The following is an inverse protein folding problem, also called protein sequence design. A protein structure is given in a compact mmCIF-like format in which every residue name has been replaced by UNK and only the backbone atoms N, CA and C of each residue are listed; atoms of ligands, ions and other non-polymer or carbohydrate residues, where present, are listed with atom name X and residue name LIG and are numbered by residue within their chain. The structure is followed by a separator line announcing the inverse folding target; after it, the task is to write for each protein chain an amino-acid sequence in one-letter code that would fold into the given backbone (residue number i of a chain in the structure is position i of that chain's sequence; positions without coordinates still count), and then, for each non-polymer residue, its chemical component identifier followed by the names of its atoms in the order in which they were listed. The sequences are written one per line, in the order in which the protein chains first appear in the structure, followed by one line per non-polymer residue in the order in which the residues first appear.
data_IF_606685353104
#
_entry.id   IF_606685353104
#
_cell.length_a   1.000
_cell.length_b   1.000
_cell.length_c   1.000
_cell.angle_alpha   90.00
_cell.angle_beta   90.00
_cell.angle_gamma   90.00
#
_symmetry.space_group_name_H-M   'P 1'
#
loop_
_entity.id
_entity.type
_entity.pdbx_description
1 polymer ?
#
# COMPACT_ATOMS: atom_id res chain seq x y z
N UNK A 1 -14.38 17.87 -18.09
CA UNK A 1 -12.57 18.58 -17.83
C UNK A 1 -12.24 17.08 -17.43
N UNK A 2 -11.23 16.06 -17.60
CA UNK A 2 -10.74 15.14 -17.36
C UNK A 2 -10.13 14.99 -15.70
N UNK A 3 -10.52 14.25 -15.03
CA UNK A 3 -10.21 14.30 -13.82
C UNK A 3 -9.33 13.12 -13.07
N UNK A 4 -9.46 12.03 -14.09
CA UNK A 4 -8.35 10.95 -12.88
C UNK A 4 -7.52 10.42 -14.17
N UNK A 5 -6.27 10.49 -13.38
CA UNK A 5 -5.19 9.52 -14.25
C UNK A 5 -4.74 8.09 -13.57
N UNK A 6 -4.58 7.42 -14.57
CA UNK A 6 -3.79 6.35 -13.75
C UNK A 6 -2.14 6.46 -13.94
N UNK A 7 -1.38 6.49 -12.66
CA UNK A 7 0.16 6.47 -12.76
C UNK A 7 0.13 4.64 -12.35
N UNK A 8 1.05 4.34 -13.84
CA UNK A 8 1.20 2.86 -14.08
C UNK A 8 2.64 2.67 -14.34
N UNK A 9 3.49 2.56 -13.41
CA UNK A 9 4.89 2.36 -12.92
C UNK A 9 4.57 0.63 -13.58
N UNK A 10 5.77 0.62 -14.69
CA UNK A 10 5.83 -1.05 -15.32
C UNK A 10 7.42 -1.29 -15.38
N UNK A 11 7.29 -2.67 -14.55
CA UNK A 11 8.83 -3.53 -14.91
C UNK A 11 8.57 -4.64 -15.71
N UNK A 12 7.85 -5.59 -14.99
CA UNK A 12 7.38 -6.89 -15.49
C UNK A 12 6.50 -7.24 -16.39
N UNK A 13 7.05 -8.23 -17.76
CA UNK A 13 5.74 -8.62 -19.17
C UNK A 13 4.54 -9.23 -18.13
N UNK A 14 4.74 -9.94 -17.31
CA UNK A 14 3.96 -11.24 -17.14
C UNK A 14 2.32 -11.04 -17.08
N UNK A 15 1.97 -10.02 -16.54
CA UNK A 15 0.33 -9.82 -16.24
C UNK A 15 0.35 -8.40 -17.19
N UNK A 16 1.11 -7.76 -17.38
CA UNK A 16 1.14 -6.14 -17.95
C UNK A 16 0.31 -5.82 -18.96
N UNK A 17 -0.32 -6.94 -19.92
CA UNK A 17 -0.93 -6.67 -21.17
C UNK A 17 -2.45 -6.55 -20.35
N UNK A 18 -2.34 -7.63 -19.24
CA UNK A 18 -3.87 -8.14 -18.87
C UNK A 18 -4.10 -6.40 -17.99
N UNK A 19 -3.13 -5.92 -16.75
CA UNK A 19 -3.42 -4.84 -16.61
C UNK A 19 -3.60 -3.66 -17.43
N UNK A 20 -3.38 -3.44 -18.53
CA UNK A 20 -3.14 -2.79 -19.05
C UNK A 20 -4.38 -2.42 -20.20
N UNK A 21 -5.53 -3.82 -20.42
CA UNK A 21 -6.98 -4.33 -20.81
C UNK A 21 -7.83 -3.61 -19.81
N UNK A 22 -7.66 -4.17 -18.53
CA UNK A 22 -8.43 -3.55 -17.35
C UNK A 22 -8.66 -2.03 -17.42
N UNK A 23 -7.54 -1.73 -17.33
CA UNK A 23 -7.88 -0.35 -17.12
C UNK A 23 -8.37 0.48 -18.76
N UNK A 24 -8.16 -0.12 -19.79
CA UNK A 24 -8.59 0.29 -21.04
C UNK A 24 -10.28 0.21 -20.83
N UNK A 25 -10.60 -0.74 -20.35
CA UNK A 25 -11.69 -1.49 -20.62
C UNK A 25 -12.98 -0.58 -20.06
N UNK A 26 -12.44 0.35 -18.66
CA UNK A 26 -13.10 1.06 -18.03
C UNK A 26 -14.21 2.05 -18.89
N UNK A 27 -15.81 1.75 -18.44
CA UNK A 27 -16.91 2.19 -18.34
C UNK A 27 -16.99 3.69 -18.47
N UNK A 28 -16.48 4.28 -17.84
CA UNK A 28 -15.97 5.91 -17.53
C UNK A 28 -14.86 5.67 -18.73
N UNK A 29 -14.94 7.04 -19.57
CA UNK A 29 -14.02 7.21 -20.81
C UNK A 29 -13.27 8.91 -19.97
N UNK A 30 -13.34 9.34 -19.57
CA UNK A 30 -12.57 10.49 -19.32
C UNK A 30 -11.77 10.50 -18.46
N UNK A 31 -10.93 9.85 -18.55
CA UNK A 31 -9.40 9.50 -17.86
C UNK A 31 -7.93 9.62 -18.92
N UNK A 32 -7.10 9.86 -18.08
CA UNK A 32 -5.79 9.64 -18.37
C UNK A 32 -4.53 8.04 -17.66
N UNK A 33 -3.91 7.92 -18.72
CA UNK A 33 -3.07 6.86 -18.52
C UNK A 33 -1.77 6.73 -18.89
N UNK A 34 -0.79 7.21 -17.84
CA UNK A 34 0.57 7.71 -17.72
C UNK A 34 1.71 6.17 -17.34
N UNK A 35 1.90 5.48 -18.71
CA UNK A 35 2.57 4.12 -17.98
C UNK A 35 4.22 5.12 -18.68
N UNK A 36 5.18 4.50 -17.28
CA UNK A 36 6.25 4.57 -17.27
C UNK A 36 7.38 3.23 -17.04
N UNK A 37 7.62 2.91 -18.12
CA UNK A 37 8.27 1.77 -17.99
C UNK A 37 10.04 2.26 -17.14
N UNK A 38 10.11 1.33 -16.04
CA UNK A 38 11.17 1.80 -15.28
C UNK A 38 12.64 1.01 -15.68
N UNK A 39 13.07 1.28 -17.10
CA UNK A 39 14.07 0.74 -17.79
C UNK A 39 13.45 -1.02 -17.31
N UNK A 40 12.76 -1.60 -18.25
CA UNK A 40 12.65 -2.64 -17.83
C UNK A 40 13.71 -3.36 -19.07
N UNK A 41 14.16 -4.74 -18.61
CA UNK A 41 15.08 -5.37 -19.50
C UNK A 41 13.46 -6.23 -20.72
N UNK A 42 12.96 -5.95 -20.36
CA UNK A 42 11.95 -6.56 -21.27
C UNK A 42 10.97 -5.87 -22.38
N UNK A 43 11.02 -5.79 -23.58
CA UNK A 43 10.02 -5.00 -24.44
C UNK A 43 8.69 -4.72 -23.75
N UNK A 44 8.40 -4.09 -22.61
CA UNK A 44 7.19 -3.37 -22.69
C UNK A 44 6.33 -2.46 -23.33
N UNK A 45 7.72 -2.11 -24.28
CA UNK A 45 6.89 -1.17 -25.44
C UNK A 45 5.94 -1.96 -26.52
N UNK A 46 6.34 -3.11 -27.05
CA UNK A 46 5.59 -3.84 -27.93
C UNK A 46 4.00 -4.43 -27.39
N UNK A 47 4.23 -4.34 -25.75
CA UNK A 47 3.06 -4.99 -25.03
C UNK A 47 2.20 -3.58 -25.33
N UNK A 48 2.39 -2.78 -24.50
CA UNK A 48 2.25 -1.48 -24.94
C UNK A 48 1.22 -0.80 -26.54
N UNK A 49 2.43 -1.07 -27.84
CA UNK A 49 1.47 -0.49 -28.33
C UNK A 49 0.35 -1.49 -28.59
N UNK A 50 0.42 -2.80 -28.85
CA UNK A 50 -0.31 -4.17 -28.98
C UNK A 50 -1.71 -3.39 -28.29
N UNK A 51 -2.04 -3.26 -27.35
CA UNK A 51 -2.84 -2.63 -26.29
C UNK A 51 -4.09 -1.43 -26.68
N UNK A 52 -2.78 -0.19 -26.67
CA UNK A 52 -3.19 1.25 -26.05
C UNK A 52 -2.63 1.96 -26.99
N UNK A 53 -1.71 1.67 -28.18
CA UNK A 53 -0.87 2.45 -29.17
C UNK A 53 -1.69 3.14 -29.64
N UNK A 54 -2.87 2.92 -29.98
CA UNK A 54 -3.95 3.91 -30.77
C UNK A 54 -5.02 5.08 -30.05
N UNK A 55 -4.73 4.46 -28.29
CA UNK A 55 -5.73 4.92 -27.59
C UNK A 55 -5.21 6.24 -26.98
N UNK A 56 -5.30 7.42 -27.36
CA UNK A 56 -5.26 8.64 -26.90
C UNK A 56 -4.94 9.07 -25.70
N UNK A 57 -5.94 8.34 -24.61
CA UNK A 57 -5.92 8.60 -23.34
C UNK A 57 -4.51 7.97 -22.50
N UNK A 58 -3.98 7.07 -23.22
CA UNK A 58 -3.14 6.27 -22.94
C UNK A 58 -1.37 7.06 -23.87
N UNK A 59 -0.67 7.40 -22.74
CA UNK A 59 0.71 8.37 -23.10
C UNK A 59 1.96 7.05 -22.45
N UNK A 60 3.10 6.54 -23.14
CA UNK A 60 4.01 5.55 -22.78
C UNK A 60 5.04 6.55 -22.38
N UNK A 61 6.05 6.42 -21.43
CA UNK A 61 7.59 6.72 -21.30
C UNK A 61 8.48 5.96 -20.93
N UNK A 62 9.62 6.05 -20.62
CA UNK A 62 10.78 5.04 -20.69
C UNK A 62 11.95 5.63 -19.65
N UNK A 63 12.35 5.25 -18.52
CA UNK A 63 13.50 5.73 -17.85
C UNK A 63 14.65 5.23 -18.57
N UNK A 64 15.21 6.17 -18.07
CA UNK A 64 16.86 5.85 -18.84
C UNK A 64 17.49 4.91 -17.79
N UNK A 65 17.00 5.07 -16.58
CA UNK A 65 18.05 4.07 -15.21
C UNK A 65 16.52 3.47 -14.67
N UNK A 66 16.81 2.24 -13.71
CA UNK A 66 15.50 1.67 -13.32
C UNK A 66 15.22 2.42 -11.74
N UNK A 67 14.82 3.55 -11.43
CA UNK A 67 14.62 3.88 -10.50
C UNK A 67 14.41 3.46 -9.28
N UNK A 68 13.36 2.52 -9.17
CA UNK A 68 12.73 1.40 -8.28
C UNK A 68 13.73 0.36 -7.70
N UNK A 69 15.11 -0.23 -8.27
CA UNK A 69 15.71 -0.66 -7.96
C UNK A 69 16.52 -0.10 -7.09
N UNK A 70 17.12 1.52 -6.67
CA UNK A 70 17.31 2.14 -5.59
C UNK A 70 15.86 2.93 -4.43
N UNK A 71 14.86 3.25 -5.06
CA UNK A 71 13.70 3.57 -4.78
C UNK A 71 12.45 3.76 -5.38
N UNK A 72 11.66 2.63 -5.17
CA UNK A 72 9.93 2.88 -5.69
C UNK A 72 9.27 3.88 -5.87
N UNK A 73 9.15 4.29 -4.12
CA UNK A 73 8.82 5.37 -3.98
C UNK A 73 9.10 6.97 -4.14
N UNK A 74 10.27 6.84 -4.90
CA UNK A 74 11.05 8.23 -5.81
C UNK A 74 10.14 7.67 -7.31
N UNK A 75 10.13 6.57 -7.83
CA UNK A 75 9.73 6.53 -9.13
C UNK A 75 8.03 6.72 -8.72
N UNK A 76 7.34 6.62 -7.53
CA UNK A 76 5.88 6.86 -7.71
C UNK A 76 5.63 8.16 -7.58
N UNK A 77 6.66 9.07 -7.12
CA UNK A 77 6.46 10.85 -6.48
C UNK A 77 6.70 11.34 -7.90
N UNK A 78 7.76 11.12 -8.74
CA UNK A 78 8.19 11.26 -9.91
C UNK A 78 6.86 11.64 -11.07
N UNK A 79 6.32 9.94 -10.61
CA UNK A 79 4.75 10.12 -11.49
C UNK A 79 3.68 10.93 -10.84
N UNK A 80 3.32 11.09 -9.36
CA UNK A 80 2.59 11.87 -8.91
C UNK A 80 3.16 13.65 -9.59
N UNK A 81 3.99 14.23 -9.40
CA UNK A 81 4.50 15.55 -10.21
C UNK A 81 4.25 15.78 -12.06
N UNK A 82 3.75 14.17 -12.38
CA UNK A 82 3.66 14.65 -13.96
C UNK A 82 2.13 14.96 -13.92
N UNK A 83 1.55 14.20 -13.32
CA UNK A 83 0.19 14.41 -13.38
C UNK A 83 -0.39 15.55 -12.85
N UNK A 84 -1.38 15.98 -13.93
CA UNK A 84 -2.31 17.26 -14.05
C UNK A 84 -3.62 17.40 -13.82
N UNK A 85 -4.10 16.25 -13.09
CA UNK A 85 -5.54 15.70 -13.16
C UNK A 85 -5.69 16.15 -11.36
N UNK A 86 -7.28 16.09 -11.18
CA UNK A 86 -7.45 16.56 -9.64
C UNK A 86 -7.24 14.94 -8.83
N UNK A 87 -7.10 13.74 -9.62
CA UNK A 87 -7.53 12.30 -9.04
C UNK A 87 -6.35 11.69 -9.60
N UNK A 88 -6.04 10.47 -9.15
CA UNK A 88 -4.54 9.77 -9.41
C UNK A 88 -5.06 8.79 -8.55
N UNK A 89 -4.34 7.53 -10.01
CA UNK A 89 -4.54 6.30 -9.10
C UNK A 89 -2.98 5.27 -9.62
N UNK A 90 -2.37 5.60 -8.35
CA UNK A 90 -1.12 4.55 -8.80
C UNK A 90 -1.42 2.94 -9.12
N UNK A 91 -1.57 3.04 -10.25
CA UNK A 91 -1.84 1.37 -10.34
C UNK A 91 -0.36 0.17 -10.26
N UNK A 92 -0.53 -1.16 -10.87
CA UNK A 92 0.61 -2.12 -10.83
C UNK A 92 0.56 -2.62 -12.06
N UNK A 93 1.64 -3.33 -12.66
CA UNK A 93 1.74 -3.92 -13.66
C UNK A 93 1.07 -5.07 -13.95
N UNK A 94 0.61 -5.82 -12.57
CA UNK A 94 0.13 -7.00 -12.38
C UNK A 94 -1.01 -7.37 -11.88
N UNK A 95 -2.16 -6.38 -11.44
CA UNK A 95 -3.39 -6.55 -10.97
C UNK A 95 -4.69 -5.99 -11.89
N UNK A 96 -5.97 -5.75 -11.51
CA UNK A 96 -6.51 -6.00 -12.56
C UNK A 96 -7.75 -4.99 -11.76
N UNK A 97 -8.54 -4.04 -12.53
CA UNK A 97 -9.63 -3.25 -12.50
C UNK A 97 -10.76 -3.40 -12.86
N UNK A 98 -11.79 -3.86 -11.91
CA UNK A 98 -13.69 -4.08 -12.92
C UNK A 98 -13.60 -2.99 -13.68
N UNK A 99 -14.25 -3.35 -14.64
CA UNK A 99 -15.30 -2.15 -15.93
C UNK A 99 -15.40 -0.95 -15.17
N UNK A 100 -16.36 -1.32 -14.17
CA UNK A 100 -16.99 0.19 -13.34
C UNK A 100 -16.16 0.80 -12.36
N UNK A 101 -15.10 0.34 -11.76
CA UNK A 101 -14.01 1.15 -11.23
C UNK A 101 -13.81 2.49 -10.99
N UNK A 102 -14.13 3.63 -12.31
CA UNK A 102 -14.04 4.69 -12.25
C UNK A 102 -15.61 5.23 -12.85
N UNK A 103 -16.23 4.37 -12.66
CA UNK A 103 -17.93 5.02 -12.52
C UNK A 103 -17.84 5.09 -11.19
N UNK A 104 -17.73 3.94 -10.15
CA UNK A 104 -18.07 3.85 -8.74
C UNK A 104 -17.24 4.70 -8.09
N UNK A 105 -16.12 5.22 -8.72
CA UNK A 105 -15.08 6.07 -7.50
C UNK A 105 -15.59 7.46 -8.09
N UNK A 106 -16.15 7.93 -9.68
CA UNK A 106 -16.84 9.44 -10.12
C UNK A 106 -18.21 9.84 -8.66
N UNK A 107 -19.29 8.43 -8.86
CA UNK A 107 -20.24 8.35 -8.09
C UNK A 107 -19.54 8.81 -6.36
N UNK A 108 -19.11 8.48 -5.72
CA UNK A 108 -18.21 8.37 -4.39
C UNK A 108 -17.59 10.22 -4.21
N UNK A 109 -16.68 10.22 -5.68
CA UNK A 109 -16.56 12.01 -5.56
C UNK A 109 -17.20 12.96 -5.42
N UNK A 110 -18.12 12.65 -6.68
CA UNK A 110 -19.54 13.29 -6.00
C UNK A 110 -20.08 13.96 -4.90
N UNK A 111 -20.30 12.58 -4.39
CA UNK A 111 -21.18 12.30 -3.64
C UNK A 111 -20.49 13.10 -2.08
N UNK A 112 -19.08 12.96 -1.76
CA UNK A 112 -18.25 12.91 -0.93
C UNK A 112 -16.81 14.05 -1.39
N UNK A 113 -17.40 15.09 -1.71
CA UNK A 113 -16.04 16.04 -2.04
C UNK A 113 -15.51 16.88 -1.18
N UNK A 114 -15.64 16.68 -0.35
CA UNK A 114 -14.24 16.56 1.17
C UNK A 114 -13.47 15.89 1.35
N UNK A 115 -13.84 14.40 0.66
CA UNK A 115 -12.60 13.48 1.17
C UNK A 115 -11.74 13.73 0.07
N UNK A 116 -10.18 13.19 0.46
CA UNK A 116 -9.31 13.59 -0.58
C UNK A 116 -9.11 12.04 -0.81
N UNK A 117 -9.23 10.66 -0.14
CA UNK A 117 -9.05 9.24 -0.58
C UNK A 117 -10.53 8.47 -0.48
N UNK A 118 -10.30 7.83 -1.59
CA UNK A 118 -11.77 6.89 -2.10
C UNK A 118 -10.52 5.45 -2.40
N UNK A 119 -11.44 4.42 -1.75
CA UNK A 119 -10.76 3.49 -1.47
C UNK A 119 -11.73 2.20 -2.34
N UNK A 120 -11.42 1.33 -3.31
CA UNK A 120 -12.24 0.57 -3.70
C UNK A 120 -11.79 -1.07 -2.87
N UNK A 121 -13.10 -1.59 -2.58
CA UNK A 121 -13.39 -2.76 -2.47
C UNK A 121 -12.38 -3.95 -3.33
N UNK A 122 -11.94 -4.85 -2.39
CA UNK A 122 -10.72 -5.75 -3.20
C UNK A 122 -11.23 -7.22 -3.20
N UNK A 123 -10.50 -7.88 -3.95
CA UNK A 123 -10.34 -9.39 -4.19
C UNK A 123 -9.20 -9.78 -4.01
N UNK A 124 -8.59 -10.22 -3.14
CA UNK A 124 -7.31 -11.17 -3.73
C UNK A 124 -7.40 -12.54 -4.63
N UNK A 125 -6.49 -12.98 -5.30
CA UNK A 125 -6.49 -14.15 -6.41
C UNK A 125 -5.47 -14.33 -6.64
N UNK A 126 -4.67 -15.58 -7.25
CA UNK A 126 -3.71 -16.40 -7.75
C UNK A 126 -3.94 -16.75 -8.84
N UNK A 127 -4.59 -16.00 -9.93
CA UNK A 127 -4.97 -16.58 -11.28
C UNK A 127 -6.19 -17.30 -11.53
N UNK A 128 -6.60 -17.81 -10.65
CA UNK A 128 -7.15 -19.38 -11.14
C UNK A 128 -8.29 -19.25 -9.75
N UNK A 129 -7.98 -18.89 -8.61
CA UNK A 129 -9.43 -18.95 -7.20
C UNK A 129 -8.83 -17.63 -6.76
N UNK A 130 -10.31 -16.67 -6.03
CA UNK A 130 -10.36 -15.59 -5.45
C UNK A 130 -9.66 -16.20 -3.60
N UNK A 131 -8.82 -15.83 -3.43
CA UNK A 131 -7.61 -16.46 -1.94
C UNK A 131 -8.58 -15.46 -1.03
N UNK A 132 -8.96 -14.16 -0.92
CA UNK A 132 -9.76 -13.27 -0.12
C UNK A 132 -10.48 -12.49 -0.49
N UNK A 133 -11.53 -11.70 0.03
CA UNK A 133 -12.15 -10.98 -0.12
C UNK A 133 -12.26 -9.91 0.89
N UNK A 134 -12.25 -8.43 0.95
CA UNK A 134 -12.41 -7.47 1.30
C UNK A 134 -13.80 -7.33 2.24
N UNK A 135 -14.06 -7.38 3.51
CA UNK A 135 -15.08 -7.41 4.35
C UNK A 135 -16.00 -6.02 3.78
N UNK A 136 -17.72 -6.37 4.12
CA UNK A 136 -18.59 -4.80 3.54
C UNK A 136 -17.99 -4.13 4.61
N UNK A 137 -18.03 -2.79 4.27
CA UNK A 137 -17.98 -1.39 4.60
C UNK A 137 -18.92 -0.24 4.83
N UNK A 138 -19.28 0.47 5.77
CA UNK A 138 -19.84 1.85 5.30
C UNK A 138 -19.11 2.74 4.04
N UNK A 139 -19.98 2.97 3.09
CA UNK A 139 -19.93 3.93 2.12
C UNK A 139 -18.57 4.69 2.61
N UNK A 140 -18.95 5.56 4.12
CA UNK A 140 -17.95 6.51 4.39
C UNK A 140 -17.75 6.31 5.51
N UNK A 141 -16.09 6.65 6.13
CA UNK A 141 -15.88 6.29 7.42
C UNK A 141 -14.84 7.56 7.66
N UNK A 142 -15.02 8.17 8.91
CA UNK A 142 -13.67 9.02 9.68
C UNK A 142 -12.55 8.25 9.64
N UNK A 143 -11.37 9.21 10.00
CA UNK A 143 -10.05 8.97 9.73
C UNK A 143 -10.04 7.62 10.69
N UNK A 144 -10.71 8.01 11.99
CA UNK A 144 -10.43 6.93 12.97
C UNK A 144 -11.40 5.69 13.05
N UNK A 145 -12.74 5.68 12.63
CA UNK A 145 -13.42 4.30 11.93
C UNK A 145 -12.68 3.77 10.78
N UNK A 146 -12.06 4.31 9.65
CA UNK A 146 -11.00 3.94 8.96
C UNK A 146 -9.83 2.79 9.26
N UNK A 147 -9.51 3.68 10.68
CA UNK A 147 -8.14 2.88 11.49
C UNK A 147 -8.59 1.87 11.95
N UNK A 148 -9.23 2.02 12.66
CA UNK A 148 -10.51 0.88 13.73
C UNK A 148 -10.31 -0.13 12.88
N UNK A 149 -11.00 -0.24 11.35
CA UNK A 149 -11.57 -1.39 10.55
C UNK A 149 -10.54 -1.44 10.19
N UNK A 150 -9.36 -1.08 9.34
CA UNK A 150 -7.99 -1.53 8.81
C UNK A 150 -7.71 -2.77 9.78
N UNK A 151 -7.90 -2.57 11.26
CA UNK A 151 -7.77 -3.47 12.04
C UNK A 151 -8.58 -4.69 12.56
N UNK A 152 -9.75 -4.19 12.52
CA UNK A 152 -11.10 -5.27 12.99
C UNK A 152 -11.58 -6.15 11.93
N UNK A 153 -11.36 -5.57 10.58
CA UNK A 153 -12.16 -6.85 9.86
C UNK A 153 -11.13 -7.11 8.49
N UNK A 154 -11.56 -7.75 7.95
CA UNK A 154 -10.35 -7.95 6.72
C UNK A 154 -10.26 -6.91 5.52
N UNK A 155 -9.31 -6.59 5.35
CA UNK A 155 -8.68 -5.17 4.82
C UNK A 155 -7.53 -5.72 4.03
N UNK A 156 -7.49 -6.41 2.83
CA UNK A 156 -6.39 -6.56 1.55
C UNK A 156 -5.45 -5.16 1.42
N UNK A 157 -4.26 -5.02 2.19
CA UNK A 157 -3.77 -3.59 2.40
C UNK A 157 -3.02 -3.82 0.66
N UNK A 158 -3.06 -3.00 -0.28
CA UNK A 158 -2.67 -2.53 -1.69
C UNK A 158 -3.14 -1.13 -2.16
N UNK A 159 -2.15 -0.68 -3.09
CA UNK A 159 -1.81 0.61 -3.52
C UNK A 159 -2.59 0.74 -4.75
N UNK A 160 -2.94 0.34 -5.50
CA UNK A 160 -3.52 0.05 -6.81
C UNK A 160 -5.09 0.24 -6.33
N UNK A 161 -5.69 -0.14 -5.46
CA UNK A 161 -7.62 -0.11 -5.10
C UNK A 161 -7.38 1.75 -4.40
N UNK A 162 -6.91 2.53 -4.26
CA UNK A 162 -6.73 3.83 -3.50
C UNK A 162 -6.76 4.44 -4.77
N UNK A 163 -7.71 5.70 -4.87
CA UNK A 163 -7.96 6.91 -5.28
C UNK A 163 -7.36 7.86 -4.43
N UNK A 164 -5.76 9.02 -4.73
CA UNK A 164 -6.02 10.23 -4.43
C UNK A 164 -6.55 11.12 -4.62
N UNK A 165 -6.78 12.27 -4.30
CA UNK A 165 -7.06 13.34 -4.49
C UNK A 165 -5.50 14.45 -4.58
N UNK A 166 -5.50 14.52 -5.43
CA UNK A 166 -3.34 14.92 -6.21
C UNK A 166 -3.31 16.13 -4.66
N UNK A 167 -4.17 16.72 -4.20
CA UNK A 167 -3.80 17.86 -3.22
C UNK A 167 -3.55 17.14 -2.22
N UNK A 168 -3.76 16.22 -1.47
CA UNK A 168 -3.34 15.55 -0.94
C UNK A 168 -1.86 14.74 0.03
N UNK A 169 -1.49 14.65 -1.36
CA UNK A 169 0.12 14.27 -1.85
C UNK A 169 1.16 15.43 -1.55
N UNK A 170 0.32 16.60 -2.38
CA UNK A 170 1.52 17.67 -2.39
C UNK A 170 2.58 18.01 -1.01
N UNK A 171 2.06 17.94 -0.24
CA UNK A 171 3.10 18.22 1.20
C UNK A 171 4.43 17.50 1.25
N UNK A 172 3.83 15.62 0.94
CA UNK A 172 5.12 14.87 1.07
C UNK A 172 4.79 13.87 -0.02
N UNK A 173 4.24 13.48 -1.15
CA UNK A 173 4.13 12.78 -1.42
C UNK A 173 3.91 11.51 -1.02
N UNK A 174 4.13 10.27 -1.97
CA UNK A 174 3.98 8.76 -1.20
C UNK A 174 5.16 8.81 0.15
N UNK A 175 4.71 7.89 1.07
CA UNK A 175 5.42 8.17 2.16
C UNK A 175 7.03 7.32 1.91
N UNK A 176 8.37 7.75 1.92
CA UNK A 176 9.57 6.90 2.02
C UNK A 176 9.60 5.81 2.57
N UNK A 177 9.56 4.45 2.41
CA UNK A 177 9.79 3.46 3.16
C UNK A 177 10.66 2.76 1.95
N UNK A 178 11.74 1.77 3.06
CA UNK A 178 12.37 0.74 1.99
C UNK A 178 11.95 -0.18 1.09
N UNK A 179 11.93 -0.59 0.05
CA UNK A 179 11.29 -1.55 -0.52
C UNK A 179 9.59 -0.87 -1.07
N UNK A 180 9.20 0.31 -0.48
CA UNK A 180 7.69 0.88 -0.41
C UNK A 180 6.80 0.14 0.35
N UNK A 181 7.53 -0.68 1.66
CA UNK A 181 7.04 -1.66 2.46
C UNK A 181 5.71 -1.20 3.69
N UNK A 182 5.13 -0.42 3.55
CA UNK A 182 3.99 0.22 4.25
C UNK A 182 3.70 1.42 3.84
N UNK A 183 4.47 1.82 3.03
CA UNK A 183 4.16 3.46 2.06
C UNK A 183 2.99 3.72 2.39
N UNK A 184 1.99 2.82 1.37
CA UNK A 184 0.40 2.88 1.11
C UNK A 184 -0.02 2.89 2.42
N UNK A 185 0.57 2.36 3.41
CA UNK A 185 -0.29 2.45 5.13
C UNK A 185 -0.42 3.74 5.49
N UNK A 186 0.63 3.96 5.12
CA UNK A 186 1.33 5.69 5.88
C UNK A 186 0.30 6.76 4.86
N UNK A 187 0.80 6.29 3.65
CA UNK A 187 0.06 7.66 2.97
C UNK A 187 -1.30 7.70 2.99
N UNK A 188 -2.44 6.53 2.96
CA UNK A 188 -3.81 6.52 3.39
C UNK A 188 -3.92 7.21 4.61
N UNK A 189 -3.41 6.92 5.54
CA UNK A 189 -3.67 7.72 6.89
C UNK A 189 -3.62 8.58 6.80
N UNK A 190 -2.23 9.32 5.94
CA UNK A 190 -2.22 11.07 6.12
C UNK A 190 -3.44 11.35 5.06
N UNK A 191 -3.47 10.50 3.94
CA UNK A 191 -4.52 11.60 2.78
C UNK A 191 -6.10 10.89 3.56
N UNK A 192 -6.41 10.43 4.43
CA UNK A 192 -7.78 9.95 4.70
C UNK A 192 -8.24 11.11 6.62
N UNK A 193 -7.30 11.84 6.63
CA UNK A 193 -8.01 13.49 7.12
C UNK A 193 -9.39 14.08 7.83
N UNK A 194 -9.96 13.79 6.18
CA UNK A 194 -11.41 13.99 6.23
C UNK A 194 -12.16 12.73 5.60
N UNK A 195 -11.58 12.07 6.20
CA UNK A 195 -12.79 10.28 6.08
C UNK A 195 -12.29 9.92 4.72
N UNK A 196 -12.78 8.63 4.31
CA UNK A 196 -12.72 7.66 3.19
C UNK A 196 -13.61 6.98 2.65
N UNK A 197 -13.78 7.93 1.14
CA UNK A 197 -15.55 6.85 0.21
C UNK A 197 -14.82 5.59 0.29
N UNK A 198 -15.84 4.66 0.34
CA UNK A 198 -15.85 3.03 0.28
C UNK A 198 -16.48 2.44 -1.14
N UNK A 199 -15.76 1.98 -2.00
CA UNK A 199 -16.90 1.26 -2.96
C UNK A 199 -18.00 0.76 -2.49
N UNK A 200 -18.94 0.13 -2.61
CA UNK A 200 -20.15 -0.63 -1.94
C UNK A 200 -19.49 -2.34 -2.73
N UNK A 201 -19.11 -2.35 -4.04
CA UNK A 201 -19.28 -3.41 -4.50
C UNK A 201 -17.32 -3.55 -4.78
N UNK A 202 -17.03 -4.80 -4.74
CA UNK A 202 -15.38 -5.11 -4.78
C UNK A 202 -15.31 -4.67 -6.56
N UNK A 203 -14.02 -3.76 -7.06
CA UNK A 203 -14.02 -2.80 -8.25
C UNK A 203 -12.19 -3.19 -8.57
N UNK A 204 -11.35 -4.20 -7.40
CA UNK A 204 -10.55 -4.28 -7.60
C UNK A 204 -9.66 -5.75 -7.10
N UNK A 205 -9.27 -6.15 -7.96
CA UNK A 205 -8.08 -7.31 -7.94
C UNK A 205 -6.92 -7.61 -8.14
N UNK A 206 -6.29 -7.70 -6.73
CA UNK A 206 -5.26 -8.36 -6.28
C UNK A 206 -4.48 -9.12 -6.44
N UNK A 207 -3.46 -9.13 -7.51
CA UNK A 207 -3.22 -10.38 -7.93
C UNK A 207 -1.66 -11.20 -6.84
N UNK A 208 -1.91 -11.97 -6.91
CA UNK A 208 -0.92 -13.40 -5.42
C UNK A 208 -0.25 -14.28 -6.55
N UNK A 209 0.79 -13.49 -7.06
CA UNK A 209 1.39 -13.97 -8.44
C UNK A 209 3.08 -14.38 -7.74
N UNK A 210 3.06 -14.80 -6.66
CA UNK A 210 4.29 -14.86 -6.25
C UNK A 210 5.80 -14.27 -6.80
N UNK A 211 5.55 -13.37 -7.31
CA UNK A 211 6.55 -12.28 -8.33
C UNK A 211 6.80 -11.10 -7.41
N UNK A 212 5.66 -10.71 -6.70
CA UNK A 212 5.41 -9.37 -5.86
C UNK A 212 6.64 -9.41 -4.45
N UNK A 213 6.61 -8.15 -4.00
CA UNK A 213 7.58 -7.48 -3.33
C UNK A 213 7.10 -8.08 -1.90
N UNK A 214 6.08 -8.21 -1.92
CA UNK A 214 5.18 -9.13 -0.69
C UNK A 214 5.31 -10.75 -0.47
N UNK A 215 5.56 -10.98 -1.56
CA UNK A 215 5.87 -12.86 -1.05
C UNK A 215 7.58 -12.77 -1.42
N UNK A 216 8.03 -11.81 -1.69
CA UNK A 216 10.07 -12.30 -1.67
C UNK A 216 10.26 -12.11 -0.11
N UNK A 217 11.08 -13.06 -0.18
CA UNK A 217 11.86 -13.34 1.28
C UNK A 217 13.50 -14.10 1.49
N UNK A 218 13.76 -13.36 0.48
CA UNK A 218 15.59 -13.46 0.59
C UNK A 218 16.13 -12.24 1.89
N UNK A 219 16.84 -12.69 2.52
CA UNK A 219 17.80 -12.31 3.68
C UNK A 219 17.65 -10.38 2.93
N UNK A 220 18.50 -10.43 2.04
CA UNK A 220 17.99 -8.66 1.43
C UNK A 220 17.05 -7.98 1.58
N UNK A 221 15.88 -8.86 1.23
CA UNK A 221 14.57 -8.28 1.13
C UNK A 221 13.48 -8.02 2.49
N UNK A 222 14.17 -9.39 3.49
CA UNK A 222 13.58 -9.35 4.68
C UNK A 222 14.05 -8.13 5.87
N UNK A 223 15.71 -7.77 5.54
CA UNK A 223 16.31 -6.78 6.33
C UNK A 223 15.68 -5.47 5.86
N UNK A 224 15.38 -4.99 4.57
CA UNK A 224 14.87 -3.94 4.00
C UNK A 224 13.22 -3.62 4.86
N UNK A 225 12.64 -4.95 5.08
CA UNK A 225 11.09 -5.20 5.37
C UNK A 225 11.53 -4.55 7.05
N UNK A 226 12.12 -4.97 7.31
CA UNK A 226 12.19 -4.94 9.08
C UNK A 226 12.82 -3.35 9.06
N UNK A 227 13.73 -2.79 8.50
CA UNK A 227 13.91 -1.12 8.08
C UNK A 227 12.55 -0.21 8.20
N UNK A 228 11.88 -0.83 6.98
CA UNK A 228 10.98 -0.08 6.80
C UNK A 228 9.36 -0.40 8.19
N UNK A 229 9.60 -1.29 8.54
CA UNK A 229 8.88 -1.51 9.84
C UNK A 229 9.08 -1.01 10.88
N UNK A 230 10.78 -0.56 11.33
CA UNK A 230 11.00 0.16 12.21
C UNK A 230 10.71 1.60 12.16
N UNK A 231 10.97 1.92 10.83
CA UNK A 231 10.26 3.11 10.67
C UNK A 231 8.81 3.37 10.52
N UNK A 232 7.81 2.51 10.44
CA UNK A 232 6.59 2.32 10.54
C UNK A 232 6.08 2.52 11.72
N UNK A 233 6.96 2.03 12.66
CA UNK A 233 6.75 2.35 14.07
C UNK A 233 6.51 3.25 14.61
N UNK A 234 7.89 4.00 14.55
CA UNK A 234 8.06 5.44 14.94
C UNK A 234 7.23 6.46 14.08
N UNK A 235 6.48 6.12 13.25
CA UNK A 235 5.56 6.94 12.25
C UNK A 235 4.21 6.75 13.67
N UNK A 236 3.64 5.87 13.09
CA UNK A 236 2.25 5.65 14.50
C UNK A 236 2.39 5.98 15.54
N UNK A 237 3.70 5.61 16.39
CA UNK A 237 3.39 5.91 17.58
C UNK A 237 3.76 7.41 17.51
N UNK A 238 3.94 8.21 16.59
CA UNK A 238 3.94 9.68 16.62
C UNK A 238 2.66 10.08 16.42
N UNK A 239 1.85 9.32 15.09
CA UNK A 239 0.52 9.74 14.49
C UNK A 239 -0.81 9.57 15.41
N UNK A 240 -0.43 8.30 16.55
CA UNK A 240 -1.66 8.20 17.54
C UNK A 240 -1.45 8.95 18.53
N UNK A 241 -0.35 10.00 18.90
CA UNK A 241 0.11 10.71 20.03
C UNK A 241 -0.87 11.81 19.54
N UNK A 242 -0.63 12.38 18.40
CA UNK A 242 -1.38 13.37 17.33
C UNK A 242 -2.54 13.67 17.08
N UNK A 243 -3.42 12.41 16.54
CA UNK A 243 -4.47 12.39 16.38
C UNK A 243 -5.30 12.40 17.63
N UNK A 244 -6.49 13.17 17.35
CA UNK A 244 -7.30 13.22 18.17
C UNK A 244 -8.93 12.97 18.07
N UNK A 245 -10.36 12.39 19.08
CA UNK A 245 -11.10 12.15 18.71
C UNK A 245 -12.13 13.38 19.11
N UNK A 246 -13.47 12.90 18.69
CA UNK A 246 -14.56 14.19 18.90
C UNK A 246 -14.83 14.21 20.19
N UNK A 247 -14.34 13.47 21.26
CA UNK A 247 -14.39 13.76 22.68
C UNK A 247 -15.60 12.00 22.86
N UNK A 248 -16.26 11.97 22.04
CA UNK A 248 -17.38 10.19 22.15
C UNK A 248 -16.57 9.31 22.70
N UNK A 249 -17.45 9.39 23.67
CA UNK A 249 -17.02 7.49 24.20
C UNK A 249 -16.71 6.40 23.00
N UNK A 250 -17.26 6.55 22.14
CA UNK A 250 -16.85 5.17 21.10
C UNK A 250 -15.46 5.70 20.12
N UNK A 251 -15.42 6.70 19.81
CA UNK A 251 -14.57 7.59 19.32
C UNK A 251 -12.82 7.54 19.98
N UNK A 252 -12.89 7.92 21.06
CA UNK A 252 -12.09 7.06 21.95
C UNK A 252 -11.89 5.18 22.29
N UNK A 253 -12.75 4.76 22.13
CA UNK A 253 -12.62 3.40 22.56
C UNK A 253 -12.13 2.79 20.76
N UNK A 254 -12.68 3.42 20.02
CA UNK A 254 -12.35 2.94 18.72
C UNK A 254 -10.43 3.20 18.32
N UNK A 255 -9.84 4.27 18.93
CA UNK A 255 -8.79 5.04 18.43
C UNK A 255 -7.74 4.11 19.71
N UNK A 256 -8.22 3.88 20.74
CA UNK A 256 -7.59 3.23 21.83
C UNK A 256 -7.48 1.38 21.18
N UNK A 257 -8.48 1.10 20.74
CA UNK A 257 -8.27 0.02 19.97
C UNK A 257 -7.49 -0.29 19.29
N UNK A 258 -7.01 0.58 17.90
CA UNK A 258 -6.38 0.74 16.53
C UNK A 258 -5.51 0.58 17.38
N UNK A 259 -5.11 1.63 18.10
CA UNK A 259 -3.71 2.07 18.99
C UNK A 259 -3.14 0.91 19.06
N UNK A 260 -3.80 0.19 19.72
CA UNK A 260 -3.19 -1.29 20.82
C UNK A 260 -2.95 -2.61 19.89
N UNK A 261 -4.17 -2.49 18.56
CA UNK A 261 -4.15 -3.40 17.54
C UNK A 261 -2.87 -3.04 16.49
N UNK A 262 -2.64 -2.30 16.46
CA UNK A 262 -1.03 -1.81 15.84
C UNK A 262 0.33 -1.92 16.21
N UNK A 263 0.06 -1.58 17.91
CA UNK A 263 1.39 -2.25 18.85
C UNK A 263 1.80 -3.44 18.74
N UNK A 264 0.36 -4.48 18.49
CA UNK A 264 0.49 -5.33 18.81
C UNK A 264 0.97 -6.40 17.43
N UNK A 265 0.61 -5.92 16.27
CA UNK A 265 0.68 -6.20 14.53
C UNK A 265 1.99 -6.13 14.55
N UNK A 266 2.84 -4.85 15.10
CA UNK A 266 4.32 -4.43 14.84
C UNK A 266 4.94 -5.19 15.58
N UNK A 267 5.09 -5.31 16.89
CA UNK A 267 5.57 -6.86 17.69
C UNK A 267 5.21 -8.11 16.91
N UNK A 268 4.47 -8.68 16.76
CA UNK A 268 4.13 -9.68 16.18
C UNK A 268 5.04 -9.41 14.81
N UNK A 269 4.94 -8.56 14.12
CA UNK A 269 5.92 -8.83 12.67
C UNK A 269 7.17 -9.21 12.72
N UNK A 270 8.09 -8.25 13.79
CA UNK A 270 9.28 -8.73 13.98
C UNK A 270 9.87 -9.93 14.07
N UNK A 271 9.06 -10.92 14.68
CA UNK A 271 9.42 -11.89 14.90
C UNK A 271 9.93 -12.95 13.45
N UNK A 272 8.88 -12.45 12.76
CA UNK A 272 9.03 -12.90 10.99
C UNK A 272 10.00 -12.89 10.69
N UNK A 273 11.38 -11.84 10.83
CA UNK A 273 12.89 -10.88 10.11
C UNK A 273 13.37 -11.54 11.45
N UNK A 274 13.15 -12.39 12.25
CA UNK A 274 14.49 -12.98 13.34
C UNK A 274 15.29 -14.19 12.48
N UNK A 275 15.14 -14.64 11.86
CA UNK A 275 15.85 -15.83 10.35
C UNK A 275 16.79 -14.81 9.79
N UNK A 276 17.16 -13.54 10.17
CA UNK A 276 17.89 -13.33 9.02
C UNK A 276 19.28 -12.39 10.42
N UNK A 277 18.47 -12.45 11.46
CA UNK A 277 18.95 -11.21 12.26
C UNK A 277 20.91 -12.00 13.05
N UNK A 278 22.30 -11.09 12.64
CA UNK A 278 22.59 -12.06 13.97
C UNK A 278 22.36 -10.98 15.21
N UNK A 279 23.19 -11.53 16.20
CA UNK A 279 23.31 -11.61 17.58
C UNK A 279 23.16 -10.23 17.68
N UNK A 280 24.09 -9.59 17.11
CA UNK A 280 24.66 -8.34 17.45
C UNK A 280 23.42 -7.42 16.94
N UNK A 281 22.68 -7.37 15.84
CA UNK A 281 21.87 -7.15 15.07
C UNK A 281 20.58 -7.33 15.82
N UNK A 282 20.12 -8.18 16.54
CA UNK A 282 18.97 -8.68 17.64
C UNK A 282 19.17 -7.93 19.05
N UNK A 283 20.29 -7.27 19.42
CA UNK A 283 20.69 -6.69 20.64
C UNK A 283 20.29 -5.60 20.17
N UNK A 284 20.80 -4.84 18.69
CA UNK A 284 20.38 -3.79 18.33
C UNK A 284 18.47 -3.23 17.98
N UNK A 285 17.76 -4.27 17.51
CA UNK A 285 16.55 -4.62 17.67
C UNK A 285 16.25 -4.23 18.82
N UNK A 286 16.50 -5.15 19.99
CA UNK A 286 15.73 -4.92 21.33
C UNK A 286 16.26 -3.61 22.07
N UNK A 287 17.10 -3.17 21.65
CA UNK A 287 17.55 -1.86 22.11
C UNK A 287 16.74 -0.78 22.08
N UNK A 288 16.23 -0.68 20.29
CA UNK A 288 15.17 0.03 19.89
C UNK A 288 13.96 -0.12 20.38
N UNK A 289 13.29 -1.40 20.11
CA UNK A 289 12.04 -1.43 21.05
C UNK A 289 12.07 -0.97 22.25
N UNK A 290 13.28 -1.16 23.13
CA UNK A 290 13.01 -0.63 24.60
C UNK A 290 13.09 0.83 24.79
N UNK A 291 13.91 1.38 23.97
CA UNK A 291 13.76 2.52 23.88
C UNK A 291 12.31 3.39 23.01
N UNK A 292 11.45 2.74 22.63
CA UNK A 292 10.38 3.29 21.82
C UNK A 292 9.01 2.77 22.53
N UNK A 293 9.31 2.17 23.71
CA UNK A 293 7.92 1.22 24.81
C UNK A 293 7.68 0.30 24.21
N UNK A 294 7.94 -0.53 23.06
CA UNK A 294 7.42 -1.45 22.39
C UNK A 294 7.84 -2.86 23.51
N UNK A 295 8.45 -2.60 23.87
CA UNK A 295 8.90 -4.19 24.97
C UNK A 295 9.60 -3.50 26.20
N UNK A 296 8.49 -3.66 27.57
CA UNK A 296 8.64 -3.35 28.83
C UNK A 296 9.04 -4.52 29.59
N UNK A 297 10.20 -4.78 30.34
CA UNK A 297 10.88 -5.96 31.33
C UNK A 297 11.43 -6.80 30.83
N UNK A 298 12.63 -7.55 31.90
CA UNK A 298 13.18 -8.39 31.77
C UNK A 298 12.75 -9.85 30.85
N UNK A 299 11.45 -10.17 31.41
CA UNK A 299 10.74 -11.11 30.81
C UNK A 299 10.52 -11.26 29.42
N UNK A 300 10.14 -10.21 29.06
CA UNK A 300 9.79 -10.10 27.46
C UNK A 300 11.00 -9.82 26.29
N UNK A 301 12.29 -9.24 27.20
CA UNK A 301 13.54 -9.46 26.31
C UNK A 301 14.10 -10.93 26.31
N UNK A 302 14.17 -11.83 27.25
CA UNK A 302 14.36 -13.30 27.49
C UNK A 302 13.56 -13.79 26.83
N UNK A 303 12.49 -13.71 26.90
CA UNK A 303 11.36 -14.21 25.40
C UNK A 303 11.96 -14.52 24.07
N UNK A 304 11.84 -12.93 23.76
CA UNK A 304 12.52 -12.45 22.32
C UNK A 304 13.76 -13.47 21.85
N UNK A 305 15.23 -13.08 22.70
CA UNK A 305 16.31 -13.80 22.59
C UNK A 305 15.92 -15.29 22.67
N UNK A 306 15.24 -16.44 23.51
CA UNK A 306 14.92 -17.41 23.43
C UNK A 306 13.93 -17.80 21.80
N UNK A 307 12.92 -17.42 21.75
CA UNK A 307 12.49 -17.41 20.38
C UNK A 307 13.62 -17.24 19.11
N UNK A 308 14.24 -16.16 19.32
CA UNK A 308 15.45 -15.87 17.93
C UNK A 308 16.27 -16.97 17.63
N UNK A 309 16.27 -17.42 19.32
CA UNK A 309 17.38 -18.83 18.92
C UNK A 309 16.64 -20.26 18.62
N UNK A 310 15.92 -20.13 18.81
CA UNK A 310 14.97 -21.36 18.07
C UNK A 310 14.63 -21.41 16.78
N UNK A 311 14.18 -20.30 16.59
CA UNK A 311 14.13 -19.94 14.95
C UNK A 311 15.58 -20.01 13.83
N UNK A 312 16.97 -19.36 14.41
CA UNK A 312 17.98 -19.46 14.15
C UNK A 312 18.53 -20.71 13.76
N UNK A 313 18.47 -21.31 15.30
CA UNK A 313 19.42 -22.87 15.32
C UNK A 313 18.62 -24.28 15.65
N UNK A 314 17.42 -24.18 15.54
CA UNK A 314 16.28 -25.09 15.70
C UNK A 314 15.43 -25.71 14.60
N UNK A 315 14.69 -24.23 14.02
CA UNK A 315 14.12 -24.57 12.62
C UNK A 315 14.64 -24.55 11.48
N UNK A 316 15.98 -24.26 11.13
CA UNK A 316 16.89 -24.32 9.81
C UNK A 316 17.19 -25.91 9.59
N UNK A 317 16.37 -27.23 9.66
CA UNK A 317 15.88 -28.03 9.66
C UNK A 317 15.06 -28.12 8.17
#
# INVERSE_FOLDING_TARGET
MIKYTFLLPAYKPDFFEVALRSIKSQTLKDFKVLVSDDCSPHDLKSIYNKVCGDDARFTYRRNEVNMGSKSLVSHWNLLVDMCDTEYLILASDDDVYEPTFLEEVDKLAVKYPEVDLIRARVKRFDGKQILEEDSVRKEYESQIEFLFNSCSVVQIPCIGNYVFRKKALFKNGFYELPLAWGSDEITTNEASINGVAITERIEFSFRWSGINISTIENDSTLRQKLEARKKMCLYYRNFFAAISSDGSYWQNKMLTYATNDFIQKTYNSIFHYFQVLSFCELLNLLSFLKANNFIQGKKKKLFIIKYWMKKKYLERK
#
